data_IF_945568485435
#
_entry.id   IF_945568485435
#
_cell.length_a   1.000
_cell.length_b   1.000
_cell.length_c   1.000
_cell.angle_alpha   90.00
_cell.angle_beta   90.00
_cell.angle_gamma   90.00
#
_symmetry.space_group_name_H-M   'P 1'
#
loop_
_entity.id
_entity.type
_entity.pdbx_description
1 polymer ?
#
# COMPACT_ATOMS: atom_id res chain seq x y z
N UNK A 1 3.61 -12.95 2.31
CA UNK A 1 3.23 -11.83 1.11
C UNK A 1 1.70 -12.16 1.20
N UNK A 2 0.51 -11.54 1.39
CA UNK A 2 -0.52 -11.59 0.78
C UNK A 2 -1.24 -10.49 0.50
N UNK A 3 -1.91 -11.11 -0.77
CA UNK A 3 -2.73 -10.01 -1.67
C UNK A 3 -4.54 -9.50 -1.20
N UNK A 4 -4.66 -8.42 -0.20
CA UNK A 4 -5.68 -8.30 0.31
C UNK A 4 -6.99 -8.31 -1.25
N UNK A 5 -7.18 -7.71 -2.00
CA UNK A 5 -7.84 -8.24 -3.21
C UNK A 5 -6.89 -9.35 -4.23
N UNK A 6 -7.51 -9.82 -4.81
CA UNK A 6 -7.13 -11.34 -5.85
C UNK A 6 -6.31 -10.50 -7.29
N UNK A 7 -4.86 -10.66 -6.90
CA UNK A 7 -4.12 -10.65 -7.90
C UNK A 7 -4.26 -10.89 -9.48
N UNK A 8 -5.43 -11.76 -9.35
CA UNK A 8 -5.86 -12.78 -10.91
C UNK A 8 -7.02 -11.46 -11.41
N UNK A 9 -7.76 -10.65 -10.29
CA UNK A 9 -8.84 -10.10 -10.79
C UNK A 9 -8.52 -8.77 -12.13
N UNK A 10 -7.23 -8.53 -11.50
CA UNK A 10 -7.15 -7.18 -12.50
C UNK A 10 -5.50 -6.75 -11.83
N UNK A 11 -5.37 -6.17 -13.32
CA UNK A 11 -3.85 -5.48 -13.06
C UNK A 11 -3.73 -4.19 -11.98
N UNK A 12 -5.04 -3.36 -11.70
CA UNK A 12 -5.59 -2.71 -10.98
C UNK A 12 -5.10 -3.01 -9.31
N UNK A 13 -5.15 -4.13 -8.86
CA UNK A 13 -4.33 -5.19 -8.02
C UNK A 13 -3.46 -5.10 -7.46
N UNK A 14 -2.26 -5.59 -8.65
CA UNK A 14 -0.79 -5.29 -8.47
C UNK A 14 -0.29 -3.98 -7.87
N UNK A 15 -0.74 -3.70 -6.86
CA UNK A 15 -0.16 -1.92 -6.64
C UNK A 15 0.28 -2.85 -4.96
N UNK A 16 1.18 -1.92 -4.55
CA UNK A 16 2.02 -2.23 -3.44
C UNK A 16 0.69 -1.84 -2.08
N UNK A 17 0.11 -0.88 -2.13
CA UNK A 17 -1.04 -0.41 -1.18
C UNK A 17 -2.00 -2.25 -1.17
N UNK A 18 -2.05 -2.86 -1.45
CA UNK A 18 -2.72 -4.33 -1.83
C UNK A 18 -2.17 -5.55 -0.70
N UNK A 19 -0.58 -4.85 -0.83
CA UNK A 19 -0.24 -6.29 -0.11
C UNK A 19 0.40 -5.79 1.10
N UNK A 20 0.16 -7.30 1.76
CA UNK A 20 0.43 -7.01 3.41
C UNK A 20 1.16 -8.19 3.98
N UNK A 21 2.33 -7.99 5.06
CA UNK A 21 3.11 -9.44 5.16
C UNK A 21 2.20 -10.01 5.89
N UNK A 22 2.25 -11.59 5.61
CA UNK A 22 1.15 -12.36 6.58
C UNK A 22 2.14 -13.89 5.54
N UNK A 23 1.67 -14.64 7.33
CA UNK A 23 2.36 -15.81 6.99
C UNK A 23 1.90 -16.64 6.50
N UNK A 24 3.02 -17.95 5.53
CA UNK A 24 2.66 -18.51 4.36
C UNK A 24 1.72 -19.45 5.11
N UNK A 25 1.56 -20.45 6.36
CA UNK A 25 0.09 -21.03 6.63
C UNK A 25 -1.21 -20.88 7.14
N UNK A 26 -1.24 -18.99 7.56
CA UNK A 26 -2.19 -17.95 6.66
C UNK A 26 -3.13 -17.70 5.76
N UNK A 27 -1.54 -17.59 5.04
CA UNK A 27 -1.94 -17.31 3.50
C UNK A 27 -2.22 -17.73 2.87
N UNK A 28 -2.14 -19.25 3.06
CA UNK A 28 -2.69 -20.77 2.17
C UNK A 28 -3.94 -20.84 2.40
N UNK A 29 -4.63 -20.28 3.45
CA UNK A 29 -5.85 -20.27 4.56
C UNK A 29 -6.91 -19.15 3.90
N UNK A 30 -6.10 -17.90 3.23
CA UNK A 30 -6.65 -17.09 2.61
C UNK A 30 -7.49 -17.87 1.17
N UNK A 31 -6.59 -18.52 0.53
CA UNK A 31 -7.17 -18.70 -0.94
C UNK A 31 -7.94 -17.67 -2.21
N UNK A 32 -9.10 -18.63 -2.15
CA UNK A 32 -10.22 -17.52 -3.16
C UNK A 32 -11.04 -16.95 -2.13
N UNK A 33 -10.71 -16.68 -0.79
CA UNK A 33 -11.70 -16.05 0.08
C UNK A 33 -11.58 -14.48 -0.04
N UNK A 34 -12.99 -13.83 -0.49
CA UNK A 34 -13.17 -12.36 -0.63
C UNK A 34 -12.60 -11.57 0.60
N UNK A 35 -11.82 -9.96 0.61
CA UNK A 35 -11.65 -9.66 1.31
C UNK A 35 -11.87 -9.59 2.57
N UNK A 36 -12.88 -9.20 2.74
CA UNK A 36 -13.99 -9.55 4.19
C UNK A 36 -14.07 -10.76 4.95
N UNK A 37 -13.86 -11.87 4.47
CA UNK A 37 -13.26 -13.20 5.09
C UNK A 37 -12.08 -13.33 5.41
N UNK A 38 -11.28 -12.77 4.90
CA UNK A 38 -9.58 -12.66 5.06
C UNK A 38 -9.57 -12.13 6.73
N UNK A 39 -10.71 -10.83 6.83
CA UNK A 39 -10.40 -10.43 7.76
C UNK A 39 -9.98 -11.31 9.07
N UNK A 40 -11.02 -12.31 9.55
CA UNK A 40 -10.62 -13.29 10.26
C UNK A 40 -9.40 -13.71 10.48
N UNK A 41 -8.87 -14.24 9.42
CA UNK A 41 -7.24 -14.97 9.16
C UNK A 41 -6.18 -14.00 10.04
N UNK A 42 -6.89 -12.93 9.12
CA UNK A 42 -5.79 -11.77 9.43
C UNK A 42 -5.14 -11.45 10.79
N UNK A 43 -6.58 -11.45 11.57
CA UNK A 43 -6.61 -11.06 13.67
C UNK A 43 -5.51 -12.20 13.48
N UNK A 44 -4.97 -13.46 13.64
CA UNK A 44 -4.37 -14.30 13.83
C UNK A 44 -3.16 -14.29 13.63
N UNK A 45 -2.77 -13.33 12.91
CA UNK A 45 -1.54 -13.23 12.57
C UNK A 45 -0.58 -12.58 13.61
N UNK A 46 0.49 -12.92 13.85
CA UNK A 46 2.17 -12.23 14.51
C UNK A 46 2.23 -10.85 13.67
N UNK A 47 1.76 -10.38 12.61
CA UNK A 47 2.19 -9.41 12.32
C UNK A 47 1.14 -8.48 12.69
N UNK A 48 1.62 -7.45 13.66
CA UNK A 48 0.46 -6.49 13.87
C UNK A 48 0.10 -5.51 13.02
N UNK A 49 0.87 -5.46 11.71
CA UNK A 49 -0.13 -4.52 10.59
C UNK A 49 -1.01 -5.21 9.93
N UNK A 50 -0.80 -6.97 10.00
CA UNK A 50 -2.01 -7.48 9.34
C UNK A 50 -3.42 -7.26 10.30
N UNK A 51 -3.21 -7.55 11.54
CA UNK A 51 -4.67 -7.27 12.98
C UNK A 51 -4.70 -6.15 12.59
N UNK A 52 -4.19 -5.00 12.65
CA UNK A 52 -4.90 -3.46 12.45
C UNK A 52 -5.61 -3.90 10.73
N UNK A 53 -4.91 -4.09 10.12
CA UNK A 53 -6.05 -4.37 8.61
C UNK A 53 -7.39 -5.19 9.35
N UNK A 54 -7.32 -6.34 9.91
CA UNK A 54 -8.49 -7.03 10.19
C UNK A 54 -9.76 -5.54 11.18
N UNK A 55 -8.69 -5.12 12.01
CA UNK A 55 -9.46 -4.28 12.94
C UNK A 55 -10.40 -3.31 12.46
N UNK A 56 -8.94 -2.69 11.54
CA UNK A 56 -9.56 -1.36 10.72
C UNK A 56 -10.93 -1.44 9.57
N UNK A 57 -10.57 -2.29 9.17
CA UNK A 57 -11.33 -2.61 7.76
C UNK A 57 -12.53 -3.46 8.60
N UNK A 58 -12.85 -3.95 9.33
CA UNK A 58 -14.47 -4.54 10.05
C UNK A 58 -15.28 -3.44 10.01
N UNK A 59 -15.36 -2.03 10.26
CA UNK A 59 -16.36 -1.37 9.84
C UNK A 59 -16.09 -0.15 8.48
N UNK A 60 -14.49 -0.43 7.43
CA UNK A 60 -14.15 0.58 6.62
C UNK A 60 -14.04 -0.04 5.58
N UNK A 61 -14.49 0.38 4.32
CA UNK A 61 -14.34 0.21 3.26
C UNK A 61 -12.59 -0.05 2.46
N UNK A 62 -12.37 -0.81 1.87
CA UNK A 62 -10.60 -1.08 1.77
C UNK A 62 -10.87 -0.04 0.59
N UNK A 63 -9.84 0.87 0.11
CA UNK A 63 -9.39 1.58 -0.92
C UNK A 63 -7.89 1.34 -1.19
N UNK A 64 -7.90 0.55 -2.50
CA UNK A 64 -6.02 0.35 -2.34
C UNK A 64 -5.65 1.41 -3.07
N UNK A 65 -6.18 2.21 -4.03
CA UNK A 65 -5.60 3.77 -4.18
C UNK A 65 -4.94 4.27 -3.09
N UNK A 66 -5.91 5.03 -2.58
CA UNK A 66 -5.30 5.60 -0.90
C UNK A 66 -4.53 4.96 -0.09
N UNK A 67 -4.55 3.46 0.08
CA UNK A 67 -3.26 2.74 0.63
C UNK A 67 -1.78 2.80 0.16
N UNK A 68 -1.89 2.80 -1.31
CA UNK A 68 -1.18 2.63 -2.65
C UNK A 68 -0.36 4.02 -2.28
N UNK A 69 -1.06 5.07 -2.11
CA UNK A 69 -0.29 7.09 -2.05
C UNK A 69 0.25 7.17 -0.71
N UNK A 70 -0.50 6.42 0.33
CA UNK A 70 0.14 6.88 1.63
C UNK A 70 1.39 5.69 1.77
N UNK A 71 1.63 4.43 0.90
CA UNK A 71 2.59 3.80 1.57
C UNK A 71 3.94 4.30 0.46
N UNK A 72 3.55 4.62 -0.72
CA UNK A 72 4.54 5.43 -1.62
C UNK A 72 5.10 6.53 -0.73
N UNK A 73 4.22 7.40 -0.11
CA UNK A 73 4.82 8.91 0.60
C UNK A 73 5.93 8.51 1.80
N UNK A 74 5.33 6.82 2.22
CA UNK A 74 6.27 7.04 3.34
C UNK A 74 7.31 6.71 3.08
N UNK A 75 7.42 5.65 2.02
CA UNK A 75 8.55 4.52 1.41
C UNK A 75 9.13 5.90 1.06
N UNK A 76 9.27 7.25 0.03
CA UNK A 76 9.57 8.12 -0.50
C UNK A 76 10.26 9.14 0.71
N UNK A 77 9.54 9.94 1.50
CA UNK A 77 9.52 10.75 2.16
C UNK A 77 10.43 10.11 3.44
N UNK A 78 10.07 8.81 4.34
CA UNK A 78 10.62 8.94 5.55
C UNK A 78 11.27 7.47 5.49
N UNK A 79 11.14 6.75 4.57
CA UNK A 79 12.27 5.57 4.65
C UNK A 79 13.75 5.82 3.61
N UNK A 80 13.44 6.35 2.44
CA UNK A 80 14.76 6.50 1.30
C UNK A 80 14.74 7.87 1.54
N UNK A 81 13.83 8.91 2.19
CA UNK A 81 14.56 10.39 2.59
C UNK A 81 15.58 10.94 1.23
N UNK A 82 14.85 10.46 0.39
CA UNK A 82 15.54 11.05 -1.30
C UNK A 82 15.47 12.19 -1.26
N UNK A 83 16.58 12.80 -0.69
CA UNK A 83 16.76 13.94 -1.49
C UNK A 83 16.10 15.24 -2.34
N UNK A 84 15.00 16.06 -2.29
CA UNK A 84 14.53 16.32 -3.87
C UNK A 84 15.20 17.54 -4.01
N UNK A 85 16.60 17.20 -4.11
CA UNK A 85 17.68 18.17 -4.95
C UNK A 85 18.27 17.08 -5.46
N UNK A 86 17.82 16.88 -6.93
CA UNK A 86 18.53 16.68 -7.94
C UNK A 86 18.09 16.93 -9.23
N UNK A 87 16.28 17.41 -9.09
CA UNK A 87 16.13 17.90 -10.31
C UNK A 87 15.68 19.24 -10.16
N UNK A 88 16.64 20.23 -10.57
CA UNK A 88 16.37 21.98 -11.27
C UNK A 88 15.73 21.93 -12.37
N UNK A 89 14.18 22.13 -12.20
CA UNK A 89 13.20 22.17 -13.46
C UNK A 89 13.65 23.21 -14.52
N UNK A 90 14.53 22.85 -15.41
CA UNK A 90 15.22 23.76 -16.08
C UNK A 90 14.17 24.99 -16.92
N UNK A 91 13.30 24.59 -16.42
CA UNK A 91 12.55 25.96 -17.25
C UNK A 91 12.05 27.00 -15.99
N UNK A 92 11.73 26.76 -14.96
CA UNK A 92 12.28 27.48 -13.68
C UNK A 92 13.12 29.07 -13.91
N UNK A 93 14.15 28.80 -14.47
CA UNK A 93 15.17 30.43 -15.13
C UNK A 93 14.52 31.27 -15.97
N UNK A 94 13.70 31.13 -16.92
CA UNK A 94 13.04 31.94 -17.70
C UNK A 94 12.33 32.94 -17.63
N UNK A 95 11.64 33.41 -16.57
CA UNK A 95 11.38 34.61 -16.00
C UNK A 95 11.79 35.24 -15.31
N UNK A 96 12.70 36.29 -15.94
CA UNK A 96 13.38 37.60 -15.34
C UNK A 96 14.26 37.98 -15.84
N UNK A 97 14.62 39.02 -17.01
CA UNK A 97 15.64 39.20 -17.58
C UNK A 97 15.08 40.43 -18.37
N UNK A 98 14.07 41.42 -17.75
CA UNK A 98 13.72 42.72 -18.81
C UNK A 98 14.07 43.63 -17.43
N UNK A 99 15.11 44.47 -17.16
CA UNK A 99 15.38 45.86 -16.87
C UNK A 99 16.56 46.59 -17.86
#
# INVERSE_FOLDING_TARGET
MEHMLPDSESVANSKIGNIIPLEEYLNKQCGIKTFTEKLSIYDESCFKSARNIAKRYKTNNLNVDVRTENMAQLIYNDILKVSQFDFEDPESKIVQSDK
#
